data_IF_652435273020
#
_entry.id   IF_652435273020
#
_cell.length_a   1.000
_cell.length_b   1.000
_cell.length_c   1.000
_cell.angle_alpha   90.00
_cell.angle_beta   90.00
_cell.angle_gamma   90.00
#
_symmetry.space_group_name_H-M   'P 1'
#
loop_
_entity.id
_entity.type
_entity.pdbx_description
1 polymer ?
#
# COMPACT_ATOMS: atom_id res chain seq x y z
N UNK A 1 6.89 -14.60 -1.86
CA UNK A 1 6.34 -13.31 -1.23
C UNK A 1 6.05 -13.26 0.26
N UNK A 2 6.25 -12.42 1.24
CA UNK A 2 6.31 -12.12 2.67
C UNK A 2 4.97 -11.38 2.76
N UNK A 3 4.54 -10.97 3.76
CA UNK A 3 3.60 -10.36 4.15
C UNK A 3 3.60 -9.96 5.39
N UNK A 4 3.83 -9.29 6.47
CA UNK A 4 3.99 -8.59 7.45
C UNK A 4 3.08 -7.27 7.99
N UNK A 5 2.36 -7.37 8.78
CA UNK A 5 1.10 -6.28 9.27
C UNK A 5 1.48 -6.26 10.90
N UNK A 6 1.57 -4.82 11.04
CA UNK A 6 2.03 -4.28 12.31
C UNK A 6 1.05 -3.27 12.34
N UNK A 7 0.15 -3.26 13.14
CA UNK A 7 -1.40 -2.49 13.76
C UNK A 7 -0.42 -1.56 14.72
N UNK A 8 -0.36 -0.36 14.42
CA UNK A 8 0.32 0.47 15.13
C UNK A 8 -0.57 1.74 16.58
N UNK A 9 -2.09 1.59 15.69
CA UNK A 9 -3.50 2.00 16.75
C UNK A 9 -4.37 1.11 15.80
N UNK A 10 -5.72 1.42 16.84
CA UNK A 10 -7.28 1.28 16.28
C UNK A 10 -7.61 1.50 14.70
N UNK A 11 -6.98 2.73 14.63
CA UNK A 11 -7.34 3.32 13.43
C UNK A 11 -5.70 2.88 11.99
N UNK A 12 -5.04 2.53 12.60
CA UNK A 12 -4.17 2.61 11.36
C UNK A 12 -3.04 1.36 12.03
N UNK A 13 -3.28 0.49 10.41
CA UNK A 13 -2.51 -0.89 10.13
C UNK A 13 -1.36 -0.62 9.06
N UNK A 14 -0.31 -1.29 9.18
CA UNK A 14 0.57 -1.30 8.06
C UNK A 14 1.29 -2.71 8.34
N UNK A 15 1.10 -3.15 6.15
CA UNK A 15 1.15 -3.78 6.06
C UNK A 15 2.30 -3.79 4.77
N UNK A 16 3.44 -4.48 5.14
CA UNK A 16 4.34 -4.72 4.01
C UNK A 16 4.39 -5.86 3.73
N UNK A 17 4.62 -5.59 2.42
CA UNK A 17 4.48 -6.54 0.98
C UNK A 17 6.36 -7.01 0.94
N UNK A 18 6.86 -7.81 1.04
CA UNK A 18 8.12 -8.18 0.61
C UNK A 18 7.83 -8.86 -0.83
N UNK A 19 8.47 -8.22 -1.90
CA UNK A 19 8.27 -8.95 -3.45
C UNK A 19 9.49 -9.60 -3.68
N UNK A 20 11.02 -9.12 -3.24
CA UNK A 20 12.19 -9.49 -3.58
C UNK A 20 13.07 -9.03 -2.33
N UNK A 21 14.59 -8.83 -2.47
CA UNK A 21 15.42 -8.61 -1.61
C UNK A 21 15.70 -7.17 -1.49
N UNK A 22 15.07 -6.39 -2.76
CA UNK A 22 15.29 -4.61 -2.87
C UNK A 22 13.97 -3.99 -2.87
N UNK A 23 12.97 -4.60 -2.76
CA UNK A 23 11.15 -4.30 -3.46
C UNK A 23 10.31 -4.59 -2.16
N UNK A 24 9.97 -3.55 -1.39
CA UNK A 24 8.72 -3.61 -0.64
C UNK A 24 8.18 -3.11 -0.38
N UNK A 25 7.13 -2.91 -0.90
CA UNK A 25 5.42 -2.20 -0.62
C UNK A 25 4.55 -1.78 0.75
N UNK A 26 4.90 -1.04 1.42
CA UNK A 26 4.64 -0.18 2.49
C UNK A 26 2.67 -0.19 2.35
N UNK A 27 1.91 -0.54 2.65
CA UNK A 27 0.39 -0.04 3.11
C UNK A 27 0.10 0.38 4.49
N UNK A 28 -0.12 1.65 4.47
CA UNK A 28 -0.65 2.09 5.29
C UNK A 28 -2.46 2.50 5.25
N UNK A 29 -3.06 1.38 5.98
CA UNK A 29 -4.65 1.12 5.96
C UNK A 29 -5.43 2.04 7.23
N UNK A 30 -5.74 3.16 7.06
CA UNK A 30 -6.76 3.51 8.25
C UNK A 30 -8.19 3.48 7.68
N UNK A 31 -8.88 2.86 9.16
CA UNK A 31 -10.43 2.85 8.79
C UNK A 31 -11.16 4.47 9.83
N UNK A 32 -11.82 4.34 8.46
CA UNK A 32 -12.79 5.51 8.54
C UNK A 32 -14.01 5.32 8.65
N UNK A 33 -14.74 6.26 9.03
CA UNK A 33 -16.43 5.90 9.32
C UNK A 33 -17.02 5.22 8.11
N UNK A 34 -16.76 5.74 7.11
CA UNK A 34 -17.22 4.70 5.59
C UNK A 34 -16.67 3.33 5.27
N UNK A 35 -15.76 3.34 5.90
CA UNK A 35 -14.56 2.06 5.49
C UNK A 35 -13.32 1.87 5.91
N UNK A 36 -12.82 1.62 4.72
CA UNK A 36 -11.19 1.58 5.09
C UNK A 36 -10.37 2.66 3.85
N UNK A 37 -9.41 3.40 4.12
CA UNK A 37 -8.37 4.30 3.36
C UNK A 37 -6.99 3.67 3.06
N UNK A 38 -6.81 3.23 2.37
CA UNK A 38 -5.01 2.47 2.03
C UNK A 38 -4.40 3.47 0.98
N UNK A 39 -2.72 3.27 1.62
CA UNK A 39 -2.17 4.38 0.99
C UNK A 39 -1.05 3.16 0.86
N UNK A 40 -0.37 3.19 -0.24
CA UNK A 40 0.87 2.42 -0.55
C UNK A 40 1.41 2.75 -2.00
N UNK A 41 3.27 2.72 -1.10
CA UNK A 41 4.18 3.20 -1.15
C UNK A 41 5.11 1.75 -1.66
N UNK A 42 6.05 2.37 -2.27
CA UNK A 42 7.63 1.60 -2.56
C UNK A 42 8.60 1.57 -2.26
N UNK A 43 9.32 0.54 -1.98
CA UNK A 43 10.75 1.14 -1.60
C UNK A 43 11.90 1.55 -2.58
N UNK A 44 11.32 1.91 -3.37
CA UNK A 44 12.48 1.55 -4.94
C UNK A 44 12.97 3.62 -4.76
N UNK A 45 13.86 3.59 -5.21
CA UNK A 45 14.74 4.71 -5.16
C UNK A 45 13.90 5.93 -6.02
N UNK A 46 14.09 5.36 -6.91
CA UNK A 46 13.29 6.27 -8.36
C UNK A 46 11.48 6.22 -8.48
N UNK A 47 10.86 5.61 -7.61
CA UNK A 47 9.86 5.73 -7.46
C UNK A 47 9.24 5.94 -5.56
N UNK A 48 10.17 6.21 -4.91
CA UNK A 48 9.74 6.91 -3.62
C UNK A 48 8.62 8.11 -3.14
N UNK A 49 8.29 8.45 -4.28
CA UNK A 49 7.47 9.57 -4.47
C UNK A 49 6.01 9.19 -4.86
N UNK A 50 6.04 7.95 -5.69
CA UNK A 50 4.97 7.30 -6.09
C UNK A 50 3.97 6.85 -4.85
N UNK A 51 2.79 7.01 -4.79
CA UNK A 51 1.93 6.77 -3.83
C UNK A 51 0.47 6.47 -4.28
N UNK A 52 0.43 5.11 -4.05
CA UNK A 52 -1.43 4.48 -4.77
C UNK A 52 -2.13 4.76 -3.55
N UNK A 53 -3.43 4.53 -4.39
CA UNK A 53 -4.57 4.98 -3.50
C UNK A 53 -5.52 4.27 -3.37
N UNK A 54 -6.38 3.93 -2.47
CA UNK A 54 -7.79 2.90 -2.39
C UNK A 54 -8.27 3.20 -1.04
N UNK A 55 -9.38 2.94 -1.82
CA UNK A 55 -10.72 3.05 -0.79
C UNK A 55 -11.82 2.17 -0.84
N UNK A 56 -12.57 1.84 0.07
CA UNK A 56 -13.47 0.63 0.04
C UNK A 56 -13.76 0.15 1.80
N UNK A 57 -15.65 -0.04 1.43
CA UNK A 57 -15.97 -0.54 2.76
C UNK A 57 -15.31 -2.11 3.38
N UNK A 58 -14.08 -2.69 2.80
CA UNK A 58 -13.88 -3.82 2.98
C UNK A 58 -11.95 -3.42 2.90
N UNK A 59 -11.95 -3.78 4.01
CA UNK A 59 -10.23 -3.80 4.22
C UNK A 59 -8.98 -4.39 3.07
N UNK A 60 -9.70 -5.51 2.46
CA UNK A 60 -8.22 -5.97 1.75
C UNK A 60 -8.56 -5.90 0.35
N UNK A 61 -10.04 -5.22 0.01
CA UNK A 61 -10.16 -4.45 -1.11
C UNK A 61 -9.55 -3.10 -1.31
N UNK A 62 -9.73 -2.42 -0.16
CA UNK A 62 -9.01 -1.02 0.07
C UNK A 62 -7.44 -1.43 -0.36
N UNK A 63 -6.82 -2.21 0.15
CA UNK A 63 -5.24 -2.48 0.14
C UNK A 63 -5.49 -2.92 -0.94
N UNK A 64 -6.00 -4.10 -1.92
CA UNK A 64 -5.69 -3.96 -3.27
C UNK A 64 -5.34 -3.13 -3.97
N UNK A 65 -6.87 -2.12 -3.86
CA UNK A 65 -6.74 -0.96 -4.77
C UNK A 65 -5.97 -0.20 -4.68
N UNK A 66 -5.24 -0.10 -3.46
CA UNK A 66 -3.99 0.77 -3.53
C UNK A 66 -2.77 0.08 -3.71
N UNK A 67 -2.55 -1.32 -3.67
CA UNK A 67 -1.40 -1.59 -4.33
C UNK A 67 -1.40 -1.45 -6.06
N UNK A 68 -2.90 -1.62 -6.81
CA UNK A 68 -3.01 -1.76 -8.10
C UNK A 68 -2.43 -0.42 -8.48
N UNK A 69 -2.89 0.76 -7.97
CA UNK A 69 -2.82 2.02 -8.12
C UNK A 69 -1.69 2.18 -8.28
N UNK A 70 -0.56 1.90 -7.34
CA UNK A 70 0.91 1.77 -7.16
C UNK A 70 1.41 1.31 -8.46
N UNK A 71 0.64 0.29 -8.62
CA UNK A 71 1.44 -0.68 -9.78
C UNK A 71 1.38 0.34 -11.17
N UNK A 72 0.08 0.68 -11.30
CA UNK A 72 -0.11 1.64 -12.29
C UNK A 72 0.67 2.68 -12.93
N UNK A 73 1.00 3.54 -10.90
CA UNK A 73 1.61 4.85 -11.25
C UNK A 73 2.89 4.22 -11.58
N UNK A 74 3.81 2.96 -11.20
CA UNK A 74 5.28 2.50 -11.11
C UNK A 74 5.62 2.46 -12.91
N UNK A 75 4.78 1.55 -13.37
CA UNK A 75 4.73 1.44 -14.67
C UNK A 75 4.33 2.38 -16.12
N UNK A 76 3.73 3.56 -15.33
CA UNK A 76 3.58 4.99 -16.48
C UNK A 76 5.36 5.54 -16.25
N UNK A 77 6.16 5.50 -15.02
CA UNK A 77 7.03 6.13 -14.65
C UNK A 77 8.29 4.91 -15.09
N UNK A 78 8.70 4.87 -15.68
CA UNK A 78 10.16 3.66 -15.88
C UNK A 78 11.27 4.11 -15.68
N UNK A 79 11.64 4.41 -14.16
CA UNK A 79 12.31 5.29 -13.88
C UNK A 79 13.83 4.77 -14.39
#
# INVERSE_FOLDING_TARGET
MRVVTKRKCDELEITNIYIDKSLTFTVETFTMPEGYKSFANNSYLHHYDLLGTGFHENKEESVKLAVQDLRELVAAFPG
#
